data_IF_059899200280
#
_entry.id   IF_059899200280
#
_cell.length_a   1.000
_cell.length_b   1.000
_cell.length_c   1.000
_cell.angle_alpha   90.00
_cell.angle_beta   90.00
_cell.angle_gamma   90.00
#
_symmetry.space_group_name_H-M   'P 1'
#
loop_
_entity.id
_entity.type
_entity.pdbx_description
1 polymer ?
#
# COMPACT_ATOMS: atom_id res chain seq x y z
N UNK A 1 55.87 57.54 -2.82
CA UNK A 1 55.15 56.54 -2.97
C UNK A 1 54.99 55.15 -2.41
N UNK A 2 54.59 55.55 -1.21
CA UNK A 2 53.98 53.49 -0.54
C UNK A 2 52.90 53.88 -0.08
N UNK A 3 52.00 54.60 -0.79
CA UNK A 3 50.15 54.53 -0.97
C UNK A 3 49.61 53.86 -1.59
N UNK A 4 49.94 53.56 -3.22
CA UNK A 4 49.43 53.64 -4.26
C UNK A 4 50.00 51.78 -4.47
N UNK A 5 50.71 51.08 -3.74
CA UNK A 5 50.44 49.51 -4.11
C UNK A 5 49.80 48.57 -2.43
N UNK A 6 49.21 49.27 -1.36
CA UNK A 6 48.51 49.15 -0.67
C UNK A 6 46.81 48.80 -1.00
N UNK A 7 46.06 49.75 -1.76
CA UNK A 7 45.12 49.73 -2.39
C UNK A 7 44.34 48.32 -3.16
N UNK A 8 45.60 48.05 -4.13
CA UNK A 8 45.36 46.74 -5.18
C UNK A 8 45.35 45.46 -4.05
N UNK A 9 45.87 45.09 -3.06
CA UNK A 9 46.69 44.38 -1.74
C UNK A 9 44.93 44.29 -1.18
N UNK A 10 44.52 45.24 -0.74
CA UNK A 10 43.26 45.04 -0.28
C UNK A 10 41.92 44.80 -0.60
N UNK A 11 42.16 44.79 -2.15
CA UNK A 11 41.32 44.63 -2.73
C UNK A 11 41.20 42.73 -3.38
N UNK A 12 42.45 42.69 -3.61
CA UNK A 12 42.78 41.08 -3.34
C UNK A 12 42.62 40.47 -2.43
N UNK A 13 42.84 40.54 -1.29
CA UNK A 13 42.41 40.08 -0.07
C UNK A 13 40.74 40.36 0.50
N UNK A 14 39.89 41.36 -0.13
CA UNK A 14 38.47 41.47 0.26
C UNK A 14 38.03 40.27 -0.69
N UNK A 15 38.76 40.10 -2.39
CA UNK A 15 37.90 38.83 -3.25
C UNK A 15 38.40 37.42 -3.16
N UNK A 16 39.59 36.91 -1.96
CA UNK A 16 39.54 35.84 -1.81
C UNK A 16 39.10 35.47 -0.82
N UNK A 17 38.53 36.39 0.24
CA UNK A 17 37.74 35.92 1.50
C UNK A 17 35.91 35.91 1.37
N UNK A 18 35.45 36.45 -0.04
CA UNK A 18 34.21 36.06 -0.88
C UNK A 18 34.14 34.71 -1.26
N UNK A 19 35.23 34.05 -1.21
CA UNK A 19 34.70 32.83 -2.36
C UNK A 19 35.10 31.51 -0.76
N UNK A 20 35.11 31.74 0.41
CA UNK A 20 34.89 30.52 1.36
C UNK A 20 33.64 30.44 1.99
N UNK A 21 32.04 31.01 0.67
CA UNK A 21 31.30 30.49 1.02
C UNK A 21 31.52 28.69 1.22
N UNK A 22 31.87 28.06 1.54
CA UNK A 22 31.45 26.61 1.88
C UNK A 22 29.98 26.37 2.03
N UNK A 23 28.83 26.33 1.09
CA UNK A 23 27.64 25.69 1.60
C UNK A 23 28.13 24.43 2.54
N UNK A 24 27.71 24.26 3.68
CA UNK A 24 27.76 23.01 4.14
C UNK A 24 25.88 22.34 4.20
N UNK A 25 26.54 21.83 3.23
CA UNK A 25 25.22 20.62 2.82
C UNK A 25 24.81 19.75 3.53
N UNK A 26 23.99 19.81 4.77
CA UNK A 26 23.77 19.14 5.67
C UNK A 26 23.43 17.72 5.22
N UNK A 27 24.20 16.57 5.71
CA UNK A 27 23.52 15.59 5.11
C UNK A 27 22.23 15.22 5.92
N UNK A 28 21.38 14.52 4.42
CA UNK A 28 20.69 13.86 4.42
C UNK A 28 20.32 13.10 5.24
N UNK A 29 19.50 12.80 5.93
CA UNK A 29 18.95 11.72 6.61
C UNK A 29 17.56 10.50 5.73
N UNK A 30 18.39 9.11 6.34
CA UNK A 30 17.57 8.59 4.85
C UNK A 30 17.12 7.30 6.21
N UNK A 31 15.33 7.17 6.13
CA UNK A 31 14.41 6.76 7.28
C UNK A 31 13.75 5.71 7.02
N UNK A 32 13.37 4.65 7.40
CA UNK A 32 12.64 3.44 7.03
C UNK A 32 12.10 3.62 8.64
N UNK A 33 10.42 2.66 7.96
CA UNK A 33 9.84 2.15 9.21
C UNK A 33 10.31 0.55 9.85
N UNK A 34 10.04 1.06 10.90
CA UNK A 34 10.43 0.30 12.17
C UNK A 34 9.20 -0.77 12.48
N UNK A 35 9.11 -2.24 11.71
CA UNK A 35 8.28 -2.73 11.73
C UNK A 35 8.52 -3.19 13.75
N UNK A 36 8.83 -3.14 14.51
CA UNK A 36 9.09 -3.93 15.56
C UNK A 36 9.89 -4.73 15.45
N UNK A 37 9.04 -5.32 16.53
CA UNK A 37 9.77 -7.39 16.85
C UNK A 37 8.37 -8.13 17.26
N UNK A 38 7.41 -8.13 16.39
CA UNK A 38 6.17 -9.22 16.67
C UNK A 38 6.48 -10.36 16.88
N UNK A 39 5.87 -11.06 17.80
CA UNK A 39 5.93 -12.77 17.95
C UNK A 39 6.05 -13.21 17.04
N UNK A 40 6.86 -14.32 16.82
CA UNK A 40 7.07 -15.06 15.37
C UNK A 40 5.79 -15.90 15.39
N UNK A 41 5.44 -15.99 15.04
CA UNK A 41 3.84 -17.56 14.51
C UNK A 41 4.05 -18.80 14.66
N UNK A 42 4.02 -19.23 15.30
CA UNK A 42 4.21 -20.33 16.03
C UNK A 42 3.33 -21.65 15.28
N UNK A 43 1.62 -21.13 15.03
CA UNK A 43 1.22 -22.29 14.50
C UNK A 43 0.88 -21.94 13.06
N UNK A 44 0.33 -22.83 12.19
CA UNK A 44 -0.97 -22.84 10.82
C UNK A 44 -1.55 -21.55 10.78
N UNK A 45 -2.59 -21.22 12.17
CA UNK A 45 -3.37 -20.39 12.31
C UNK A 45 -4.44 -20.05 10.97
N UNK A 46 -4.48 -18.95 10.88
CA UNK A 46 -5.69 -18.68 9.97
C UNK A 46 -5.03 -17.90 8.58
N UNK A 47 -5.52 -18.76 7.67
CA UNK A 47 -4.70 -18.21 6.60
C UNK A 47 -5.32 -16.49 6.21
N UNK A 48 -4.76 -15.33 5.89
CA UNK A 48 -5.10 -13.71 5.26
C UNK A 48 -4.53 -13.80 4.07
N UNK A 49 -5.57 -13.26 3.00
CA UNK A 49 -4.87 -12.25 2.32
C UNK A 49 -4.81 -11.09 2.57
N UNK A 50 -3.64 -9.92 2.73
CA UNK A 50 -3.63 -8.94 3.16
C UNK A 50 -3.16 -8.29 1.98
N UNK A 51 -4.59 -7.37 1.40
CA UNK A 51 -4.05 -6.55 0.35
C UNK A 51 -4.75 -6.98 -0.49
N UNK A 52 -5.29 -5.84 -2.05
CA UNK A 52 -3.90 -4.77 -1.66
C UNK A 52 -3.98 -3.92 -0.81
N UNK A 53 -3.00 -3.24 -0.45
CA UNK A 53 -2.90 -2.26 0.54
C UNK A 53 -2.74 -0.54 -0.12
N UNK A 54 -3.65 -0.60 -0.49
CA UNK A 54 -3.81 0.97 -1.23
C UNK A 54 -3.12 2.60 0.07
N UNK A 55 -2.36 3.29 -0.70
CA UNK A 55 -1.84 4.22 0.03
C UNK A 55 -1.99 5.67 -0.93
N UNK A 56 -2.44 6.96 -0.29
CA UNK A 56 -2.56 8.11 -1.11
C UNK A 56 -1.05 8.55 -2.01
N UNK A 57 -1.68 8.78 -3.41
CA UNK A 57 -0.72 9.11 -3.95
C UNK A 57 0.60 10.32 -3.09
N UNK A 58 0.51 11.02 -2.75
CA UNK A 58 1.15 11.81 -1.91
C UNK A 58 2.67 10.68 -1.12
N UNK A 59 2.14 9.57 -0.42
CA UNK A 59 2.98 9.14 0.05
C UNK A 59 3.81 8.10 -0.75
N UNK A 60 3.19 7.99 -2.33
CA UNK A 60 4.19 7.25 -2.89
C UNK A 60 5.09 7.75 -3.25
N UNK A 61 6.17 8.91 -2.61
CA UNK A 61 7.27 9.57 -2.95
C UNK A 61 8.20 9.42 -1.95
N UNK A 62 9.35 9.44 -1.93
CA UNK A 62 10.48 8.89 -1.68
C UNK A 62 11.04 10.07 -0.67
N UNK A 63 10.04 11.42 -0.77
CA UNK A 63 10.15 12.92 0.10
C UNK A 63 9.77 12.14 1.11
N UNK A 64 10.22 12.51 2.42
CA UNK A 64 9.42 12.75 3.94
C UNK A 64 8.48 13.72 3.25
N UNK A 65 7.49 13.93 3.74
CA UNK A 65 6.64 15.05 4.07
C UNK A 65 5.74 15.59 5.06
N UNK A 66 6.09 16.52 5.46
CA UNK A 66 5.92 17.30 6.63
C UNK A 66 4.73 17.92 6.41
N UNK A 67 3.33 17.88 7.61
CA UNK A 67 2.03 19.02 7.52
C UNK A 67 2.45 20.47 7.91
N UNK A 68 2.46 21.40 7.49
CA UNK A 68 2.48 22.42 8.08
C UNK A 68 1.02 22.48 8.71
N UNK A 69 0.92 24.15 9.72
CA UNK A 69 -0.08 24.55 10.20
C UNK A 69 -1.54 25.10 9.47
N UNK A 70 -1.01 25.15 8.08
CA UNK A 70 -2.15 25.62 7.40
C UNK A 70 -2.42 24.67 6.42
N UNK A 71 -2.20 23.13 6.70
CA UNK A 71 -2.82 22.26 6.10
C UNK A 71 -1.95 21.59 4.90
N UNK A 72 -0.48 22.88 4.66
CA UNK A 72 0.23 22.57 3.41
C UNK A 72 1.05 21.34 3.61
N UNK A 73 1.75 20.64 2.58
CA UNK A 73 2.45 19.68 2.61
C UNK A 73 4.18 20.02 1.95
N UNK A 74 4.56 19.55 2.79
CA UNK A 74 6.01 20.55 3.02
C UNK A 74 6.98 19.64 2.58
N UNK A 75 7.94 19.51 2.05
CA UNK A 75 9.42 18.38 1.44
C UNK A 75 10.39 18.53 3.02
N UNK A 76 10.60 17.33 3.19
CA UNK A 76 11.86 17.77 4.27
C UNK A 76 13.32 18.14 3.88
N UNK A 77 13.61 18.72 4.27
CA UNK A 77 14.65 19.19 4.25
C UNK A 77 16.21 18.47 4.80
N UNK A 78 15.70 17.48 5.59
CA UNK A 78 16.99 16.51 6.50
C UNK A 78 16.78 15.48 6.51
N UNK A 79 15.42 14.87 5.62
CA UNK A 79 15.09 13.46 6.00
C UNK A 79 14.28 13.17 4.57
N UNK A 80 14.82 11.91 4.31
CA UNK A 80 13.80 10.90 3.10
C UNK A 80 13.82 10.01 3.44
N UNK A 81 12.93 8.95 3.03
CA UNK A 81 12.35 7.38 2.46
C UNK A 81 13.74 6.75 2.06
N UNK A 82 14.27 5.75 2.90
CA UNK A 82 15.65 4.96 2.14
C UNK A 82 15.20 4.84 0.96
N UNK A 83 13.49 3.91 1.15
CA UNK A 83 12.91 3.26 -0.10
C UNK A 83 11.62 3.41 -0.15
N UNK A 84 11.06 2.87 -0.89
CA UNK A 84 9.24 2.49 -1.08
C UNK A 84 8.75 2.33 0.21
N UNK A 85 8.03 3.63 0.41
CA UNK A 85 7.43 3.94 2.24
C UNK A 85 6.04 2.66 1.59
N UNK A 86 5.35 2.46 0.48
CA UNK A 86 4.15 1.26 0.53
C UNK A 86 4.98 -0.13 0.82
N UNK A 87 6.49 -0.78 0.22
CA UNK A 87 6.93 -1.76 0.69
C UNK A 87 7.48 -1.76 2.20
N UNK A 88 7.15 -0.54 2.56
CA UNK A 88 7.32 -0.97 4.60
C UNK A 88 6.40 -1.23 4.70
N UNK A 89 5.22 -0.53 4.96
CA UNK A 89 4.05 -0.19 5.26
C UNK A 89 3.54 -1.78 5.00
N UNK A 90 3.84 -2.48 3.38
CA UNK A 90 3.54 -4.02 3.32
C UNK A 90 3.91 -4.92 3.85
N UNK A 91 4.98 -4.71 4.13
CA UNK A 91 5.80 -5.69 5.11
C UNK A 91 6.06 -5.18 6.63
N UNK A 92 5.44 -4.02 7.13
CA UNK A 92 5.05 -3.88 8.68
C UNK A 92 4.09 -4.78 9.07
N UNK A 93 3.00 -4.51 8.04
CA UNK A 93 1.22 -4.86 8.11
C UNK A 93 1.61 -6.56 8.35
N UNK A 94 2.01 -6.98 7.39
CA UNK A 94 2.47 -8.27 7.01
C UNK A 94 2.89 -9.23 8.33
N UNK A 95 4.34 -8.63 9.23
CA UNK A 95 4.68 -9.10 10.45
C UNK A 95 3.72 -9.14 11.38
N UNK A 96 3.24 -7.73 11.41
CA UNK A 96 2.30 -7.40 12.75
C UNK A 96 1.28 -8.66 12.82
N UNK A 97 0.61 -8.29 11.45
CA UNK A 97 -0.61 -9.11 11.66
C UNK A 97 -0.60 -10.68 11.97
N UNK A 98 0.56 -11.09 11.43
CA UNK A 98 1.09 -12.55 11.49
C UNK A 98 1.63 -12.88 12.51
N UNK A 99 1.52 -11.92 13.72
CA UNK A 99 2.44 -12.07 15.53
C UNK A 99 1.43 -12.22 15.76
N UNK A 100 0.35 -10.90 15.61
CA UNK A 100 -1.38 -11.15 16.40
C UNK A 100 -1.95 -11.81 16.34
N UNK A 101 -1.85 -12.90 15.37
CA UNK A 101 -2.59 -13.70 14.58
C UNK A 101 -2.09 -15.34 15.01
N UNK A 102 -1.03 -14.94 15.58
CA UNK A 102 -0.15 -16.30 15.58
C UNK A 102 -0.22 -17.28 14.00
N UNK A 103 0.11 -17.15 13.10
CA UNK A 103 -0.18 -17.42 12.36
C UNK A 103 0.54 -17.14 10.94
N UNK A 104 1.28 -18.35 10.71
CA UNK A 104 2.17 -18.55 9.48
C UNK A 104 1.66 -18.65 7.59
N UNK A 105 0.38 -18.30 8.07
CA UNK A 105 -0.44 -18.16 7.01
C UNK A 105 -0.89 -16.90 6.35
N UNK A 106 -0.33 -15.92 6.93
CA UNK A 106 -0.55 -14.06 6.38
C UNK A 106 0.57 -14.08 5.05
N UNK A 107 -0.68 -13.93 4.08
CA UNK A 107 0.90 -13.43 2.65
C UNK A 107 -0.25 -11.90 2.15
N UNK A 108 0.87 -11.34 1.48
CA UNK A 108 0.61 -10.14 0.69
C UNK A 108 0.04 -10.51 -0.18
N UNK A 109 -0.75 -9.71 -0.88
CA UNK A 109 -1.58 -9.60 -2.38
C UNK A 109 -0.73 -9.46 -3.60
N UNK A 110 -0.44 -9.48 -4.65
CA UNK A 110 -1.50 -10.44 -5.20
C UNK A 110 -0.47 -12.12 -4.68
N UNK A 111 -1.48 -12.87 -4.24
CA UNK A 111 -1.27 -14.46 -3.36
C UNK A 111 -0.66 -15.30 -4.87
N UNK A 112 0.18 -16.32 -4.49
CA UNK A 112 0.34 -17.36 -5.82
C UNK A 112 -0.69 -17.93 -5.69
N UNK A 113 -0.81 -18.93 -7.14
CA UNK A 113 -1.26 -19.59 -7.30
C UNK A 113 -1.94 -21.11 -6.75
N UNK A 114 -3.07 -21.19 -6.51
CA UNK A 114 -3.63 -22.35 -4.99
C UNK A 114 -3.52 -22.03 -3.95
N UNK A 115 -3.34 -20.52 -3.27
CA UNK A 115 -3.37 -20.10 -2.33
C UNK A 115 -5.28 -19.68 -1.95
N UNK A 116 -5.99 -20.36 -0.87
CA UNK A 116 -6.72 -19.77 -0.36
C UNK A 116 -7.15 -19.25 0.94
N UNK A 117 -7.50 -18.02 0.97
CA UNK A 117 -7.65 -17.14 2.22
C UNK A 117 -8.57 -17.47 2.73
N UNK A 118 -8.93 -18.04 4.15
CA UNK A 118 -10.11 -17.06 5.11
C UNK A 118 -10.79 -15.99 4.96
N UNK A 119 -9.91 -15.27 5.27
CA UNK A 119 -10.36 -14.15 5.22
C UNK A 119 -9.00 -13.04 4.02
N UNK A 120 -9.81 -12.19 3.46
CA UNK A 120 -8.77 -10.79 2.22
C UNK A 120 -9.16 -9.82 3.49
N UNK A 121 -8.37 -9.35 3.22
CA UNK A 121 -8.64 -7.71 3.93
C UNK A 121 -8.28 -6.55 2.66
N UNK A 122 -8.88 -6.11 2.94
CA UNK A 122 -8.40 -4.63 1.42
C UNK A 122 -8.27 -3.45 2.22
N UNK A 123 -7.86 -2.95 2.51
CA UNK A 123 -7.04 -1.66 2.97
C UNK A 123 -6.54 -0.69 2.19
N UNK A 124 -7.03 0.35 2.28
CA UNK A 124 -6.98 1.90 2.22
C UNK A 124 -6.27 2.52 3.43
N UNK A 125 -5.09 3.35 3.11
CA UNK A 125 -4.42 4.36 3.74
C UNK A 125 -4.71 5.65 2.87
N UNK A 126 -5.25 7.22 3.68
CA UNK A 126 -5.52 7.80 2.51
C UNK A 126 -4.78 9.02 3.73
N UNK A 127 -4.60 8.91 4.80
CA UNK A 127 -3.78 9.93 5.38
C UNK A 127 -2.27 8.87 6.12
N UNK A 128 -1.27 9.32 5.96
CA UNK A 128 -0.18 8.98 7.42
C UNK A 128 0.94 9.99 7.11
N UNK A 129 0.53 10.81 7.91
CA UNK A 129 1.71 12.57 7.81
C UNK A 129 1.91 12.93 9.67
N UNK A 130 3.04 13.66 9.42
CA UNK A 130 3.02 14.43 10.86
C UNK A 130 3.88 15.75 10.65
N UNK A 131 3.46 16.96 11.37
CA UNK A 131 4.49 18.28 11.46
C UNK A 131 4.82 18.36 12.05
N UNK A 132 5.84 19.39 12.52
CA UNK A 132 7.08 19.46 13.62
C UNK A 132 6.55 20.08 15.00
N UNK A 133 4.92 20.81 14.59
CA UNK A 133 4.11 21.23 15.65
C UNK A 133 2.93 20.53 15.43
N UNK A 134 2.37 19.42 14.72
CA UNK A 134 1.46 18.78 14.96
C UNK A 134 1.32 17.28 14.80
N UNK A 135 0.56 16.52 15.71
CA UNK A 135 1.29 14.91 16.07
C UNK A 135 0.81 14.54 14.70
N UNK A 136 1.23 13.19 14.59
CA UNK A 136 1.77 11.93 13.66
C UNK A 136 -0.10 11.30 13.50
N UNK A 137 -0.64 11.24 12.32
CA UNK A 137 -2.06 10.85 12.34
C UNK A 137 -2.15 10.57 11.04
N UNK A 138 -2.55 9.00 11.07
CA UNK A 138 -3.11 7.95 10.36
C UNK A 138 -4.70 7.68 9.99
N UNK A 139 -5.39 8.27 8.34
CA UNK A 139 -6.33 7.38 8.56
C UNK A 139 -6.26 6.50 7.47
N UNK A 140 -7.33 5.42 8.01
CA UNK A 140 -7.32 4.39 6.99
C UNK A 140 -9.05 3.82 7.31
N UNK A 141 -8.95 2.97 6.11
CA UNK A 141 -9.99 2.03 5.89
C UNK A 141 -9.44 0.51 6.01
N UNK A 142 -10.37 0.19 6.26
CA UNK A 142 -10.35 -1.56 6.06
C UNK A 142 -12.04 -2.33 5.47
N UNK A 143 -11.88 -3.15 4.73
CA UNK A 143 -12.64 -4.36 4.43
C UNK A 143 -12.21 -6.07 4.85
N UNK A 144 -13.31 -6.29 5.44
CA UNK A 144 -12.72 -7.71 5.88
C UNK A 144 -14.04 -8.57 4.78
N UNK A 145 -12.89 -9.56 3.46
CA UNK A 145 -14.21 -10.26 3.29
C UNK A 145 -13.84 -12.06 2.91
N UNK A 146 -14.90 -12.40 3.59
CA UNK A 146 -14.62 -13.95 4.06
C UNK A 146 -14.51 -14.82 2.20
N UNK A 147 -14.32 -16.19 2.55
CA UNK A 147 -13.82 -17.07 1.45
C UNK A 147 -15.26 -17.15 0.49
N UNK A 148 -16.40 -16.95 1.11
CA UNK A 148 -18.04 -16.27 0.38
C UNK A 148 -17.68 -15.37 -0.69
N UNK A 149 -17.00 -14.37 -0.13
CA UNK A 149 -17.44 -12.83 -1.11
C UNK A 149 -17.62 -11.80 -0.12
N UNK A 150 -18.00 -12.50 1.20
CA UNK A 150 -19.19 -11.29 1.76
C UNK A 150 -17.93 -10.74 2.69
N UNK A 151 -18.96 -9.23 3.10
CA UNK A 151 -18.14 -8.14 3.39
C UNK A 151 -18.36 -8.76 5.19
N UNK A 152 -17.70 -8.88 5.98
CA UNK A 152 -17.94 -9.60 7.54
C UNK A 152 -17.84 -8.48 8.28
N UNK A 153 -16.79 -7.18 7.37
CA UNK A 153 -16.07 -6.23 8.77
C UNK A 153 -15.90 -4.79 7.68
N UNK A 154 -16.32 -3.83 7.90
CA UNK A 154 -15.78 -2.60 7.21
C UNK A 154 -15.61 -1.29 8.04
N UNK A 155 -14.29 -0.91 8.40
CA UNK A 155 -14.28 -0.03 9.41
C UNK A 155 -13.69 1.34 8.80
N UNK A 156 -13.92 2.08 9.24
CA UNK A 156 -12.43 3.48 9.10
C UNK A 156 -12.09 4.05 10.54
N UNK A 157 -10.82 4.19 10.07
CA UNK A 157 -9.57 4.11 11.75
C UNK A 157 -9.24 5.14 11.16
N UNK A 158 -9.34 6.26 12.45
CA UNK A 158 -8.23 7.74 12.58
C UNK A 158 -7.17 6.99 14.10
N UNK A 159 -6.75 7.36 14.04
CA UNK A 159 -5.32 7.38 15.18
C UNK A 159 -4.61 8.45 14.84
N UNK A 160 -3.64 8.67 16.14
CA UNK A 160 -2.91 9.81 16.40
C UNK A 160 -1.85 9.70 17.41
N UNK A 161 -0.55 9.88 16.98
CA UNK A 161 0.60 9.78 18.26
C UNK A 161 0.98 11.34 18.10
N UNK A 162 1.64 11.56 19.69
CA UNK A 162 2.57 12.59 19.80
C UNK A 162 3.68 12.81 19.47
N UNK A 163 4.82 13.14 18.98
CA UNK A 163 5.79 13.31 19.26
C UNK A 163 6.72 14.66 19.05
N UNK A 164 8.08 14.65 19.43
CA UNK A 164 8.87 15.62 19.69
C UNK A 164 9.38 16.70 18.49
N UNK A 165 8.73 16.41 17.76
CA UNK A 165 8.96 17.55 16.49
C UNK A 165 9.93 17.27 15.40
N UNK A 166 11.15 16.15 15.99
CA UNK A 166 12.10 15.90 15.34
C UNK A 166 12.11 15.18 14.17
N UNK A 167 12.48 15.07 12.81
CA UNK A 167 11.93 14.00 11.57
C UNK A 167 11.96 12.76 11.83
N UNK A 168 13.25 12.20 12.90
CA UNK A 168 13.20 11.33 13.80
C UNK A 168 12.25 10.66 14.56
N UNK A 169 11.42 11.38 15.25
CA UNK A 169 10.28 10.95 16.30
C UNK A 169 9.06 11.15 15.53
N UNK A 170 8.66 12.08 14.32
CA UNK A 170 7.63 11.84 13.38
C UNK A 170 7.65 10.59 12.88
N UNK A 171 8.95 9.95 12.16
CA UNK A 171 9.21 8.42 11.55
C UNK A 171 8.97 7.48 12.33
N UNK A 172 9.24 7.71 14.02
CA UNK A 172 8.43 6.62 14.75
C UNK A 172 7.44 6.91 15.16
N UNK A 173 6.65 7.76 15.51
CA UNK A 173 5.35 7.81 15.48
C UNK A 173 4.40 7.18 14.27
N UNK A 174 5.04 7.53 13.26
CA UNK A 174 3.86 7.32 12.13
C UNK A 174 4.25 5.27 11.94
N UNK A 175 5.26 4.72 12.68
CA UNK A 175 5.50 3.40 13.13
C UNK A 175 4.76 3.10 13.78
N UNK A 176 4.59 3.75 14.75
CA UNK A 176 3.35 3.21 16.28
C UNK A 176 1.93 3.02 15.57
N UNK A 177 1.39 4.20 14.61
CA UNK A 177 0.37 4.46 14.09
C UNK A 177 0.22 3.14 13.39
N UNK A 178 1.03 2.84 12.75
CA UNK A 178 0.58 1.44 11.78
C UNK A 178 0.81 0.22 12.21
N UNK A 179 1.51 -0.12 13.60
CA UNK A 179 1.50 -1.01 14.55
C UNK A 179 -0.11 -1.06 15.24
N UNK A 180 -0.42 0.03 15.48
CA UNK A 180 -1.94 0.10 16.29
C UNK A 180 -3.19 -0.50 14.97
N UNK A 181 -2.79 0.08 14.03
CA UNK A 181 -3.76 0.10 12.77
C UNK A 181 -3.60 -1.81 13.04
N UNK A 182 -2.50 -2.26 12.84
CA UNK A 182 -2.53 -3.57 12.33
C UNK A 182 -2.92 -4.69 13.51
N UNK A 183 -2.55 -4.14 15.05
CA UNK A 183 -3.32 -4.64 16.32
C UNK A 183 -4.80 -4.55 16.23
N UNK A 184 -5.63 -3.69 15.67
CA UNK A 184 -7.13 -2.94 15.69
C UNK A 184 -7.16 -3.84 14.23
N UNK A 185 -7.05 -4.57 13.11
CA UNK A 185 -6.96 -4.94 11.93
C UNK A 185 -7.31 -6.65 12.40
N UNK A 186 -5.78 -7.23 13.55
CA UNK A 186 -6.21 -8.21 14.00
C UNK A 186 -6.99 -8.76 14.87
N UNK A 187 -7.39 -7.53 16.07
CA UNK A 187 -8.83 -7.93 16.91
C UNK A 187 -10.10 -8.34 16.03
N UNK A 188 -10.67 -7.45 14.92
CA UNK A 188 -11.17 -7.58 13.82
C UNK A 188 -11.29 -8.88 13.32
N UNK A 189 -9.68 -9.62 12.65
CA UNK A 189 -10.13 -10.94 12.11
C UNK A 189 -9.94 -11.97 12.94
N UNK A 190 -9.60 -11.98 14.31
CA UNK A 190 -9.86 -13.07 15.15
C UNK A 190 -10.87 -13.61 15.47
N UNK A 191 -11.95 -12.89 15.10
CA UNK A 191 -13.56 -13.42 15.69
C UNK A 191 -13.72 -14.33 14.59
N UNK A 192 -13.35 -13.98 13.43
CA UNK A 192 -13.44 -15.00 11.80
C UNK A 192 -12.42 -16.15 11.65
N UNK A 193 -11.70 -16.06 12.75
CA UNK A 193 -10.81 -17.74 12.78
C UNK A 193 -11.52 -18.82 13.35
N UNK A 194 -11.97 -18.23 14.43
CA UNK A 194 -13.58 -19.06 15.20
C UNK A 194 -14.84 -19.72 14.44
N UNK A 195 -14.97 -19.07 13.16
CA UNK A 195 -16.37 -19.59 12.67
C UNK A 195 -16.15 -21.10 12.22
N UNK A 196 -16.82 -21.93 12.29
CA UNK A 196 -16.67 -23.42 11.40
C UNK A 196 -16.77 -22.59 10.45
N UNK A 197 -16.06 -23.55 9.41
CA UNK A 197 -16.47 -23.61 7.52
C UNK A 197 -17.88 -24.17 7.61
N UNK A 198 -18.14 -23.39 7.52
CA UNK A 198 -19.95 -23.85 7.44
C UNK A 198 -19.61 -24.75 5.82
N UNK A 199 -19.93 -26.47 6.54
CA UNK A 199 -20.07 -27.01 5.43
C UNK A 199 -20.56 -26.72 4.28
N UNK A 200 -20.01 -26.59 2.77
CA UNK A 200 -20.05 -26.82 1.92
C UNK A 200 -21.64 -27.82 1.89
N UNK A 201 -22.75 -26.74 1.59
CA UNK A 201 -24.28 -27.78 1.51
C UNK A 201 -24.08 -28.13 -0.14
N UNK A 202 -23.34 -29.46 0.12
CA UNK A 202 -23.30 -30.09 -1.52
C UNK A 202 -24.44 -29.45 -2.20
N UNK A 203 -24.16 -28.41 -2.96
CA UNK A 203 -24.95 -27.81 -4.48
C UNK A 203 -25.42 -29.22 -5.01
N UNK A 204 -27.00 -29.48 -4.18
CA UNK A 204 -27.58 -30.62 -5.16
C UNK A 204 -27.69 -30.68 -7.02
N UNK A 205 -27.02 -31.30 -7.09
CA UNK A 205 -27.12 -31.68 -8.53
C UNK A 205 -28.45 -30.89 -9.16
N UNK A 206 -28.24 -29.99 -9.99
CA UNK A 206 -29.44 -29.67 -11.02
C UNK A 206 -30.29 -31.23 -11.77
N UNK A 207 -31.55 -31.58 -11.11
CA UNK A 207 -31.92 -32.92 -12.02
C UNK A 207 -31.43 -32.68 -13.19
N UNK A 208 -30.92 -33.76 -13.61
CA UNK A 208 -30.31 -33.84 -15.07
C UNK A 208 -31.88 -34.12 -15.97
N UNK A 209 -31.72 -33.56 -17.05
CA UNK A 209 -32.82 -32.97 -18.06
C UNK A 209 -33.26 -34.59 -18.52
N UNK A 210 -34.70 -34.78 -18.27
CA UNK A 210 -35.59 -35.84 -18.43
C UNK A 210 -35.39 -36.03 -20.12
N UNK A 211 -35.21 -37.01 -20.46
CA UNK A 211 -35.08 -37.74 -21.62
C UNK A 211 -36.05 -37.70 -22.88
N UNK A 212 -35.82 -35.92 -23.69
CA UNK A 212 -36.67 -36.05 -24.33
C UNK A 212 -37.05 -37.32 -25.04
N UNK A 213 -38.36 -37.41 -25.46
CA UNK A 213 -39.01 -38.78 -25.99
C UNK A 213 -38.43 -38.70 -27.85
N UNK A 214 -38.15 -39.81 -28.25
CA UNK A 214 -37.79 -40.18 -29.61
C UNK A 214 -38.68 -39.28 -30.92
N UNK A 215 -38.71 -38.12 -30.75
CA UNK A 215 -39.76 -37.66 -31.95
C UNK A 215 -38.53 -37.33 -33.27
N UNK A 216 -39.05 -37.81 -34.86
CA UNK A 216 -38.64 -37.75 -36.00
C UNK A 216 -37.96 -36.60 -35.95
N UNK A 217 -36.77 -36.78 -36.34
CA UNK A 217 -35.83 -35.94 -37.06
C UNK A 217 -36.13 -36.02 -38.30
N UNK A 218 -37.21 -34.31 -38.51
CA UNK A 218 -36.98 -33.51 -40.06
C UNK A 218 -35.78 -32.67 -40.40
N UNK A 219 -34.86 -33.18 -41.09
CA UNK A 219 -33.64 -32.40 -41.44
C UNK A 219 -33.92 -30.81 -42.36
N UNK A 220 -33.87 -30.28 -41.67
CA UNK A 220 -33.57 -28.44 -41.99
C UNK A 220 -32.89 -28.66 -43.17
N UNK A 221 -33.35 -28.54 -44.35
CA UNK A 221 -32.87 -27.86 -45.30
C UNK A 221 -32.27 -26.94 -45.59
N UNK A 222 -30.84 -27.06 -45.69
CA UNK A 222 -29.61 -26.15 -45.61
C UNK A 222 -29.65 -25.09 -47.22
N UNK A 223 -30.46 -23.90 -47.00
CA UNK A 223 -30.39 -22.90 -47.91
C UNK A 223 -28.94 -22.60 -49.18
N UNK A 224 -28.52 -23.09 -49.86
CA UNK A 224 -27.32 -22.51 -50.33
C UNK A 224 -27.08 -21.55 -50.56
N UNK A 225 -26.12 -20.78 -49.99
CA UNK A 225 -25.97 -19.10 -50.02
C UNK A 225 -24.83 -19.22 -51.53
N UNK A 226 -25.89 -18.21 -52.47
CA UNK A 226 -24.85 -17.47 -53.60
C UNK A 226 -23.55 -16.86 -52.80
N UNK A 227 -22.40 -17.13 -53.78
CA UNK A 227 -21.50 -16.15 -53.76
C UNK A 227 -21.81 -15.25 -53.96
N UNK A 228 -21.19 -13.55 -53.36
CA UNK A 228 -21.42 -12.58 -53.27
C UNK A 228 -19.88 -12.46 -54.08
N UNK A 229 -19.94 -11.87 -55.58
CA UNK A 229 -18.68 -11.34 -55.96
C UNK A 229 -18.16 -9.97 -55.51
N UNK A 230 -17.29 -9.95 -54.48
CA UNK A 230 -16.25 -8.61 -54.41
C UNK A 230 -15.51 -8.25 -55.51
N UNK A 231 -16.17 -7.55 -56.59
CA UNK A 231 -14.91 -6.63 -57.29
C UNK A 231 -14.21 -5.53 -56.37
N UNK A 232 -13.73 -5.81 -55.92
CA UNK A 232 -12.26 -4.86 -55.29
C UNK A 232 -11.68 -4.09 -56.29
N UNK A 233 -11.99 -3.01 -56.57
CA UNK A 233 -11.13 -2.00 -57.64
C UNK A 233 -10.04 -1.55 -56.51
N UNK A 234 -8.84 -1.75 -57.01
CA UNK A 234 -7.76 -0.96 -56.59
C UNK A 234 -7.26 0.19 -56.79
N UNK A 235 -7.33 1.03 -55.93
CA UNK A 235 -7.13 2.44 -56.34
C UNK A 235 -5.86 2.41 -55.50
N UNK A 236 -4.93 2.92 -57.01
CA UNK A 236 -3.43 3.06 -56.55
C UNK A 236 -3.27 4.77 -56.46
N UNK A 237 -2.55 4.77 -55.50
CA UNK A 237 -2.41 6.74 -55.32
C UNK A 237 -0.79 6.06 -55.21
#
# INVERSE_FOLDING_TARGET
MMTALRLPLVFLLAGVLGLAGCSVHQPVSLYQLDSGSPAQPASAGMSVLLGPVLIADYLQRETLLQRQDDGSLQASTDGRWAGSLSSDIDQLLLRQVAGHLDSQRVVLAPATSGFTPDVQVLLSITRLDSGKSQPAVLDAQWRLIDRRGQVRDNRIVHLQEQHAGTTASQVQAQGVLLQRLAEQLSGALKPLANQPAVAEVPRKAAPAPAPKPAGQEKQPKIPMATPIRTDMEVFRF
#
